data_IF_834518752521
#
_entry.id   IF_834518752521
#
_cell.length_a   1.000
_cell.length_b   1.000
_cell.length_c   1.000
_cell.angle_alpha   90.00
_cell.angle_beta   90.00
_cell.angle_gamma   90.00
#
_symmetry.space_group_name_H-M   'P 1'
#
loop_
_entity.id
_entity.type
_entity.pdbx_description
1 polymer ?
#
# COMPACT_ATOMS: atom_id res chain seq x y z
N UNK A 1 -29.26 2.20 -4.47
CA UNK A 1 -28.74 3.41 -4.26
C UNK A 1 -27.24 3.25 -3.32
N UNK A 2 -26.43 3.11 -3.53
CA UNK A 2 -25.24 3.40 -2.35
C UNK A 2 -24.66 4.22 -1.26
N UNK A 3 -25.21 3.76 -0.54
CA UNK A 3 -25.63 4.51 0.97
C UNK A 3 -24.40 5.64 1.11
N UNK A 4 -24.53 7.30 1.54
CA UNK A 4 -23.44 8.26 1.98
C UNK A 4 -22.68 7.43 2.41
N UNK A 5 -22.24 6.90 3.80
CA UNK A 5 -20.74 6.18 4.30
C UNK A 5 -20.73 5.30 3.63
N UNK A 6 -20.73 4.20 2.92
CA UNK A 6 -20.69 3.12 2.02
C UNK A 6 -19.71 3.83 0.94
N UNK A 7 -20.54 5.31 0.15
CA UNK A 7 -19.56 5.61 -0.87
C UNK A 7 -18.14 6.54 -0.34
N UNK A 8 -18.55 7.26 1.00
CA UNK A 8 -17.06 8.03 1.43
C UNK A 8 -15.89 7.14 1.85
N UNK A 9 -16.79 5.57 2.59
CA UNK A 9 -15.14 4.73 2.86
C UNK A 9 -14.78 4.00 1.42
N UNK A 10 -15.72 4.14 0.26
CA UNK A 10 -14.71 3.76 -1.07
C UNK A 10 -13.58 4.91 -1.64
N UNK A 11 -14.13 6.16 -1.67
CA UNK A 11 -13.58 6.80 -1.84
C UNK A 11 -12.54 7.62 -1.12
N UNK A 12 -12.31 7.16 -0.04
CA UNK A 12 -11.34 6.97 1.09
C UNK A 12 -10.27 6.20 1.44
N UNK A 13 -10.89 4.33 0.71
CA UNK A 13 -9.96 3.42 0.27
C UNK A 13 -9.57 3.61 -1.02
N UNK A 14 -9.57 4.39 -2.08
CA UNK A 14 -9.95 4.94 -3.09
C UNK A 14 -8.49 5.43 -2.62
N UNK A 15 -8.67 6.84 -2.49
CA UNK A 15 -7.70 7.25 -1.86
C UNK A 15 -6.46 7.07 -1.31
N UNK A 16 -6.74 6.41 0.00
CA UNK A 16 -5.25 5.40 0.28
C UNK A 16 -4.57 4.19 -0.62
N UNK A 17 -5.30 3.76 -1.45
CA UNK A 17 -5.07 3.21 -2.59
C UNK A 17 -3.96 3.79 -3.37
N UNK A 18 -4.38 4.64 -4.00
CA UNK A 18 -3.47 5.88 -4.75
C UNK A 18 -2.37 6.05 -3.83
N UNK A 19 -2.35 6.71 -2.74
CA UNK A 19 -1.00 6.50 -1.83
C UNK A 19 -0.34 6.03 -1.76
N UNK A 20 -0.93 4.55 -1.88
CA UNK A 20 -0.12 3.24 -1.35
C UNK A 20 0.45 2.80 -2.57
N UNK A 21 0.18 3.07 -3.56
CA UNK A 21 0.76 2.70 -5.14
C UNK A 21 1.83 3.70 -5.41
N UNK A 22 1.65 4.65 -4.74
CA UNK A 22 2.99 5.93 -5.01
C UNK A 22 3.65 5.69 -4.26
N UNK A 23 3.88 5.56 -3.19
CA UNK A 23 4.67 4.78 -2.17
C UNK A 23 5.44 3.34 -2.90
N UNK A 24 4.45 2.38 -3.34
CA UNK A 24 5.10 1.28 -3.79
C UNK A 24 5.86 1.85 -5.08
N UNK A 25 5.33 2.50 -5.85
CA UNK A 25 6.30 3.06 -6.90
C UNK A 25 7.45 3.86 -6.43
N UNK A 26 7.60 4.64 -5.54
CA UNK A 26 8.98 5.62 -5.38
C UNK A 26 9.94 4.59 -4.21
N UNK A 27 9.40 3.62 -4.07
CA UNK A 27 10.49 2.08 -3.26
C UNK A 27 10.84 1.33 -4.51
N UNK A 28 9.89 1.17 -5.37
CA UNK A 28 10.96 0.41 -7.07
C UNK A 28 11.41 1.14 -7.34
N UNK A 29 12.05 2.61 -7.58
CA UNK A 29 12.53 3.56 -8.43
C UNK A 29 13.73 3.74 -8.08
N UNK A 30 14.22 3.19 -6.23
CA UNK A 30 15.66 3.63 -5.62
C UNK A 30 16.56 3.05 -6.39
N UNK A 31 16.86 1.30 -6.15
CA UNK A 31 17.68 0.79 -7.06
C UNK A 31 18.13 1.12 -8.36
N UNK A 32 17.48 2.02 -9.58
CA UNK A 32 17.98 2.82 -10.50
C UNK A 32 18.55 3.83 -10.01
N UNK A 33 18.54 4.49 -8.86
CA UNK A 33 18.93 6.13 -8.94
C UNK A 33 20.56 5.66 -8.23
N UNK A 34 20.86 4.82 -8.21
CA UNK A 34 22.24 4.46 -7.39
C UNK A 34 22.99 4.30 -8.62
N UNK A 35 22.72 4.33 -9.59
CA UNK A 35 23.82 4.28 -11.01
C UNK A 35 24.86 2.90 -10.82
N UNK A 36 25.30 2.97 -11.92
CA UNK A 36 26.71 2.48 -12.23
C UNK A 36 27.75 2.63 -11.49
N UNK A 37 28.21 4.22 -11.38
CA UNK A 37 29.70 4.83 -11.14
C UNK A 37 30.08 4.87 -10.03
N UNK A 38 29.39 4.66 -8.67
CA UNK A 38 29.91 5.32 -7.32
C UNK A 38 29.96 4.14 -6.39
N UNK A 39 29.22 2.77 -6.74
CA UNK A 39 30.03 2.50 -5.09
C UNK A 39 30.01 0.31 -5.78
N UNK A 40 30.82 0.07 -5.13
CA UNK A 40 31.17 -1.77 -5.64
C UNK A 40 31.90 -2.10 -4.63
N UNK A 41 31.54 -3.15 -4.92
CA UNK A 41 32.63 -4.03 -3.94
C UNK A 41 31.21 -4.80 -2.31
N UNK A 42 32.28 -5.53 -1.60
CA UNK A 42 31.67 -5.94 -0.36
C UNK A 42 31.00 -5.17 0.17
N UNK A 43 30.61 -3.93 0.64
CA UNK A 43 29.94 -2.85 1.75
C UNK A 43 28.86 -2.72 0.49
N UNK A 44 28.83 -2.68 -0.70
CA UNK A 44 27.94 -2.49 -1.99
C UNK A 44 26.98 -3.32 -1.85
N UNK A 45 27.14 -4.68 -1.96
CA UNK A 45 26.66 -5.88 -2.15
C UNK A 45 25.52 -6.26 -0.92
N UNK A 46 26.75 -5.89 0.46
CA UNK A 46 25.68 -5.78 1.73
C UNK A 46 24.78 -5.08 2.02
N UNK A 47 24.66 -4.11 1.15
CA UNK A 47 23.66 -2.29 1.42
C UNK A 47 22.57 -3.15 0.53
N UNK A 48 22.73 -3.46 -0.68
CA UNK A 48 21.71 -3.53 -1.94
C UNK A 48 21.16 -4.88 -1.02
N UNK A 49 22.04 -6.22 -0.72
CA UNK A 49 20.99 -7.18 0.18
C UNK A 49 19.67 -6.33 1.43
N UNK A 50 20.72 -5.69 2.12
CA UNK A 50 19.68 -4.89 3.11
C UNK A 50 18.57 -4.28 2.78
N UNK A 51 18.94 -3.52 1.39
CA UNK A 51 18.00 -2.74 0.65
C UNK A 51 16.62 -3.57 0.08
N UNK A 52 17.37 -4.47 -0.30
CA UNK A 52 16.07 -5.76 -0.66
C UNK A 52 15.21 -6.28 0.48
N UNK A 53 16.12 -6.77 1.57
CA UNK A 53 15.35 -7.61 2.19
C UNK A 53 14.45 -6.35 3.23
N UNK A 54 14.58 -4.77 3.73
CA UNK A 54 13.83 -4.08 3.85
C UNK A 54 12.43 -3.62 2.76
N UNK A 55 12.89 -3.62 1.47
CA UNK A 55 12.24 -3.36 0.66
C UNK A 55 10.90 -3.74 0.46
N UNK A 56 11.47 -5.35 0.67
CA UNK A 56 10.66 -6.66 0.94
C UNK A 56 9.48 -6.37 1.96
N UNK A 57 10.09 -5.83 2.48
CA UNK A 57 9.26 -6.50 4.17
C UNK A 57 8.10 -4.60 4.14
N UNK A 58 8.73 -3.74 3.62
CA UNK A 58 7.57 -2.56 3.17
C UNK A 58 6.57 -2.40 2.22
N UNK A 59 6.90 -3.00 0.96
CA UNK A 59 5.73 -3.99 0.00
C UNK A 59 4.96 -5.16 0.32
N UNK A 60 5.18 -5.68 1.55
CA UNK A 60 4.58 -6.37 2.10
C UNK A 60 3.29 -6.15 3.01
N UNK A 61 3.62 -5.04 3.85
CA UNK A 61 3.18 -4.15 4.93
C UNK A 61 1.96 -3.18 3.58
N UNK A 62 2.35 -3.09 2.84
CA UNK A 62 1.97 -1.98 1.40
C UNK A 62 1.05 -2.69 1.37
N UNK A 63 1.41 -3.97 0.71
CA UNK A 63 0.15 -5.01 0.15
C UNK A 63 -0.74 -5.44 1.06
N UNK A 64 -0.85 -5.69 1.84
CA UNK A 64 -2.03 -5.72 3.09
C UNK A 64 -2.50 -4.38 3.73
N UNK A 65 -2.28 -3.56 3.19
CA UNK A 65 -3.59 -2.32 3.48
C UNK A 65 -4.00 -2.12 2.47
N UNK A 66 -3.85 -2.58 0.77
CA UNK A 66 -4.75 -3.08 -0.13
C UNK A 66 -5.64 -4.20 -0.13
N UNK A 67 -4.91 -4.94 0.77
CA UNK A 67 -5.31 -6.53 0.54
C UNK A 67 -6.72 -6.16 1.85
N UNK A 68 -6.79 -5.36 2.89
CA UNK A 68 -8.10 -4.63 4.06
C UNK A 68 -8.78 -4.33 3.04
N UNK A 69 -9.05 -3.36 2.51
CA UNK A 69 -9.88 -2.23 2.16
C UNK A 69 -11.08 -3.06 1.44
N UNK A 70 -11.57 -4.67 0.92
CA UNK A 70 -12.52 -4.58 0.69
C UNK A 70 -13.83 -5.34 2.25
N UNK A 71 -12.84 -5.64 2.73
CA UNK A 71 -13.15 -6.03 4.20
C UNK A 71 -13.88 -4.97 4.84
N UNK A 72 -13.00 -3.72 4.94
CA UNK A 72 -13.55 -2.61 5.33
C UNK A 72 -14.81 -2.29 4.83
N UNK A 73 -14.70 -1.86 3.55
CA UNK A 73 -16.17 -1.71 2.74
C UNK A 73 -17.10 -2.61 3.26
N UNK A 74 -17.03 -3.75 3.19
CA UNK A 74 -17.91 -4.68 3.77
C UNK A 74 -18.49 -4.54 4.94
N UNK A 75 -17.75 -3.96 5.91
CA UNK A 75 -17.96 -4.08 7.06
C UNK A 75 -18.95 -3.03 7.22
N UNK A 76 -18.57 -1.79 6.46
CA UNK A 76 -19.19 -0.54 6.45
C UNK A 76 -20.89 -0.84 5.81
N UNK A 77 -21.14 -1.31 4.49
CA UNK A 77 -21.71 -1.90 4.27
C UNK A 77 -23.01 -2.27 5.02
N UNK A 78 -22.72 -3.66 5.86
CA UNK A 78 -23.60 -4.40 6.41
C UNK A 78 -23.82 -3.57 7.84
N UNK A 79 -22.62 -2.68 8.49
CA UNK A 79 -23.56 -1.86 9.49
C UNK A 79 -24.80 -1.12 8.91
N UNK A 80 -24.60 -0.09 7.56
CA UNK A 80 -25.68 0.57 7.31
C UNK A 80 -26.92 -0.24 7.02
N UNK A 81 -27.13 -1.28 6.14
CA UNK A 81 -27.87 -2.29 6.28
C UNK A 81 -28.42 -2.58 7.77
N UNK A 82 -28.17 -2.86 9.10
CA UNK A 82 -28.35 -3.26 9.94
C UNK A 82 -29.17 -1.94 10.53
N UNK A 83 -28.64 -0.61 10.58
CA UNK A 83 -29.25 0.15 10.70
C UNK A 83 -30.19 0.98 9.81
N UNK A 84 -30.75 0.67 8.97
CA UNK A 84 -32.05 0.97 8.05
C UNK A 84 -33.02 -0.02 8.38
N UNK A 85 -32.72 -1.80 9.28
CA UNK A 85 -33.66 -2.87 9.29
C UNK A 85 -34.68 -2.35 10.82
N UNK A 86 -33.33 -1.34 11.33
CA UNK A 86 -34.62 -0.55 12.97
C UNK A 86 -34.98 0.40 12.42
#
# INVERSE_FOLDING_TARGET
>A
MPSPDAARCRADMAAVARATHEILAAVAAVPPLLGHRTWHGSPADVWAADWTARGARLTALLHAVLAEQPRLIARVEAAEHRGLAS
#
